data_IF_717420031875
#
_entry.id   IF_717420031875
#
_cell.length_a   1.000
_cell.length_b   1.000
_cell.length_c   1.000
_cell.angle_alpha   90.00
_cell.angle_beta   90.00
_cell.angle_gamma   90.00
#
_symmetry.space_group_name_H-M   'P 1'
#
loop_
_entity.id
_entity.type
_entity.pdbx_description
1 polymer ?
#
# COMPACT_ATOMS: atom_id res chain seq x y z
N UNK A 1 -3.21 9.29 -1.48
CA UNK A 1 -1.57 9.07 -2.02
C UNK A 1 -1.48 9.11 -3.80
N UNK A 2 -2.61 9.10 -4.19
CA UNK A 2 -2.26 9.23 -5.64
C UNK A 2 -1.06 10.49 -6.50
N UNK A 3 -1.57 11.74 -5.70
CA UNK A 3 -1.03 13.27 -5.48
C UNK A 3 0.43 12.88 -5.11
N UNK A 4 0.74 12.31 -4.64
CA UNK A 4 1.98 11.77 -3.88
C UNK A 4 2.83 11.34 -5.36
N UNK A 5 2.79 9.96 -5.49
CA UNK A 5 3.09 9.05 -6.50
C UNK A 5 3.15 10.25 -7.78
N UNK A 6 2.60 11.22 -8.50
CA UNK A 6 2.52 11.92 -9.30
C UNK A 6 3.84 12.84 -9.30
N UNK A 7 4.28 13.58 -7.78
CA UNK A 7 4.14 14.70 -7.39
C UNK A 7 6.20 14.33 -7.16
N UNK A 8 6.16 12.90 -6.81
CA UNK A 8 7.78 12.52 -6.56
C UNK A 8 7.60 11.93 -8.35
N UNK A 9 6.88 11.58 -9.31
CA UNK A 9 7.14 11.11 -10.55
C UNK A 9 7.51 13.13 -11.37
N UNK A 10 7.13 14.07 -11.02
CA UNK A 10 6.97 15.06 -11.61
C UNK A 10 8.34 16.10 -11.13
N UNK A 11 9.09 15.59 -9.92
CA UNK A 11 10.25 16.33 -9.09
C UNK A 11 9.27 17.79 -8.46
N UNK A 12 8.04 17.33 -8.11
CA UNK A 12 7.36 18.34 -6.97
C UNK A 12 8.00 18.11 -5.94
N UNK A 13 8.08 17.21 -5.44
CA UNK A 13 8.29 16.60 -3.81
C UNK A 13 9.52 15.43 -3.92
N UNK A 14 10.63 15.59 -3.17
CA UNK A 14 11.92 14.91 -3.46
C UNK A 14 11.99 13.67 -3.21
N UNK A 15 10.93 12.96 -2.25
CA UNK A 15 10.29 11.32 -1.57
C UNK A 15 9.16 11.25 -1.01
N UNK A 16 9.31 9.61 -0.53
CA UNK A 16 8.13 9.34 0.50
C UNK A 16 8.86 8.25 1.12
N UNK A 17 8.25 7.79 1.94
CA UNK A 17 8.21 6.80 2.57
C UNK A 17 6.57 6.01 3.18
N UNK A 18 5.96 6.00 2.43
CA UNK A 18 4.75 5.93 1.94
C UNK A 18 4.10 4.82 1.07
N UNK A 19 5.09 4.13 0.88
CA UNK A 19 4.89 3.29 -0.76
C UNK A 19 4.27 2.22 -0.12
N UNK A 20 3.21 1.61 -0.36
CA UNK A 20 2.59 0.18 -0.04
C UNK A 20 2.58 -0.87 -1.23
N UNK A 21 3.38 -1.92 -1.00
CA UNK A 21 3.65 -2.43 -2.64
C UNK A 21 4.05 -4.07 -1.75
N UNK A 22 3.73 -4.94 -2.67
CA UNK A 22 3.05 -5.05 -4.45
C UNK A 22 1.63 -4.38 -4.60
N UNK A 23 0.81 -4.81 -3.65
CA UNK A 23 -0.52 -4.62 -4.09
C UNK A 23 -1.17 -3.45 -4.01
N UNK A 24 -1.40 -2.77 -2.75
CA UNK A 24 -2.17 -1.85 -2.62
C UNK A 24 -1.87 -0.52 -3.38
N UNK A 25 -0.74 -0.38 -3.56
CA UNK A 25 -0.47 1.24 -4.65
C UNK A 25 0.23 0.03 -5.71
N UNK A 26 0.28 -0.70 -6.13
CA UNK A 26 0.79 -1.50 -7.33
C UNK A 26 0.74 -0.73 -8.62
N UNK A 27 -0.47 -0.20 -8.70
CA UNK A 27 -1.33 0.35 -10.11
C UNK A 27 -0.15 1.47 -9.88
N UNK A 28 -0.07 2.40 -9.24
CA UNK A 28 0.41 3.67 -9.13
C UNK A 28 1.73 3.57 -9.62
N UNK A 29 2.26 2.28 -8.77
CA UNK A 29 4.57 2.14 -9.34
C UNK A 29 4.25 1.64 -10.73
N UNK A 30 3.04 0.78 -11.09
CA UNK A 30 3.44 0.48 -12.55
C UNK A 30 3.36 1.87 -13.80
N UNK A 31 2.17 2.47 -12.86
CA UNK A 31 1.43 3.64 -13.98
C UNK A 31 3.07 4.91 -14.37
N UNK A 32 4.13 5.04 -12.87
CA UNK A 32 5.52 5.75 -12.92
C UNK A 32 6.14 5.21 -13.03
N UNK A 33 6.39 3.83 -13.38
CA UNK A 33 7.68 3.34 -13.39
C UNK A 33 8.38 3.43 -14.13
N UNK A 34 10.05 3.84 -13.69
CA UNK A 34 11.22 4.51 -14.47
C UNK A 34 10.75 5.87 -14.51
N UNK A 35 10.16 6.75 -13.86
CA UNK A 35 10.25 8.10 -13.20
C UNK A 35 10.32 8.50 -11.70
N UNK A 36 10.72 7.50 -10.95
CA UNK A 36 11.37 7.06 -9.72
C UNK A 36 12.45 6.32 -9.44
N UNK A 37 13.18 6.38 -8.15
CA UNK A 37 13.85 5.38 -7.50
C UNK A 37 13.69 4.89 -6.76
N UNK A 38 13.61 3.42 -6.82
CA UNK A 38 12.97 2.60 -5.84
C UNK A 38 14.37 2.41 -4.53
N UNK A 39 14.05 2.94 -3.16
CA UNK A 39 15.21 3.07 -2.18
C UNK A 39 14.93 1.20 -1.99
N UNK A 40 13.87 0.51 -1.70
CA UNK A 40 13.65 -0.77 -1.40
C UNK A 40 12.49 -0.32 -0.10
N UNK A 41 12.43 -1.44 0.29
CA UNK A 41 11.33 -1.62 1.29
C UNK A 41 12.39 -0.94 2.89
N UNK A 42 11.49 -0.35 3.70
CA UNK A 42 11.66 0.25 4.76
C UNK A 42 10.81 -0.06 5.69
N UNK A 43 9.83 -1.35 5.69
CA UNK A 43 8.99 -2.45 6.52
C UNK A 43 8.92 -2.86 6.08
N UNK A 44 8.93 -4.42 6.84
CA UNK A 44 8.43 -5.75 6.47
C UNK A 44 7.24 -6.15 7.58
N UNK A 45 6.47 -7.54 6.52
CA UNK A 45 5.32 -7.98 7.35
C UNK A 45 3.76 -7.07 7.81
N UNK A 46 3.88 -6.27 6.66
CA UNK A 46 2.58 -5.35 6.46
C UNK A 46 1.26 -5.90 6.08
N UNK A 47 0.38 -5.84 6.05
CA UNK A 47 -1.02 -6.72 5.85
C UNK A 47 -2.44 -5.70 5.86
N UNK A 48 -2.56 -6.17 5.00
CA UNK A 48 -4.18 -5.35 4.63
C UNK A 48 -5.42 -6.20 4.58
N UNK A 49 -6.19 -6.26 5.08
CA UNK A 49 -7.57 -7.07 5.26
C UNK A 49 -8.84 -6.77 5.94
N UNK A 50 -10.22 -7.24 6.12
CA UNK A 50 -11.01 -7.06 6.71
C UNK A 50 -10.30 -7.41 8.46
N UNK A 51 -10.68 -6.24 9.32
CA UNK A 51 -10.62 -6.39 10.36
C UNK A 51 -11.93 -6.74 11.30
N UNK A 52 -12.14 -7.71 12.30
CA UNK A 52 -13.17 -7.99 13.28
C UNK A 52 -12.90 -7.54 14.53
N UNK A 53 -13.65 -6.63 15.79
CA UNK A 53 -13.46 -6.92 17.28
C UNK A 53 -13.12 -8.08 17.99
N UNK A 54 -11.92 -8.39 18.67
CA UNK A 54 -11.82 -9.50 19.14
C UNK A 54 -12.87 -10.25 19.99
N UNK A 55 -13.99 -9.80 20.45
CA UNK A 55 -15.21 -10.62 20.73
C UNK A 55 -15.88 -11.14 19.61
N UNK A 56 -15.83 -11.34 18.66
CA UNK A 56 -16.80 -11.34 17.83
C UNK A 56 -15.73 -13.14 17.68
N UNK A 57 -16.34 -13.83 18.76
CA UNK A 57 -15.78 -15.46 18.56
C UNK A 57 -16.22 -16.13 17.25
N UNK A 58 -17.01 -15.98 16.54
CA UNK A 58 -17.87 -16.55 15.74
C UNK A 58 -17.38 -16.57 14.26
N UNK A 59 -16.38 -15.35 13.92
CA UNK A 59 -16.36 -14.64 13.13
C UNK A 59 -14.90 -14.46 13.04
N UNK A 60 -14.09 -15.75 12.11
CA UNK A 60 -12.68 -15.93 11.89
C UNK A 60 -12.30 -16.21 10.76
N UNK A 61 -13.16 -16.06 9.90
CA UNK A 61 -12.66 -16.02 7.87
C UNK A 61 -13.42 -15.30 7.34
N UNK A 62 -13.47 -14.72 6.15
CA UNK A 62 -14.52 -13.79 5.64
C UNK A 62 -15.03 -15.09 5.13
N UNK A 63 -15.36 -16.27 5.13
CA UNK A 63 -16.53 -17.28 4.86
C UNK A 63 -17.74 -17.06 5.39
N UNK A 64 -17.01 -16.70 7.40
CA UNK A 64 -18.33 -16.80 8.45
C UNK A 64 -18.74 -15.13 7.78
N UNK A 65 -18.83 -14.71 6.77
CA UNK A 65 -19.59 -13.28 6.64
C UNK A 65 -20.88 -13.91 5.72
N UNK A 66 -21.19 -14.77 5.43
CA UNK A 66 -21.91 -14.89 4.37
C UNK A 66 -23.33 -15.05 4.58
#
# INVERSE_FOLDING_TARGET
>A
VQPLWASIATNAADGMVSAWLPTTQGLYYKDYKGKFVDLGANLHGARVGLAVPTYMKNVNSIGDLK
#
